data_IF_292845685813
#
_entry.id   IF_292845685813
#
_cell.length_a   1.000
_cell.length_b   1.000
_cell.length_c   1.000
_cell.angle_alpha   90.00
_cell.angle_beta   90.00
_cell.angle_gamma   90.00
#
_symmetry.space_group_name_H-M   'P 1'
#
loop_
_entity.id
_entity.type
_entity.pdbx_description
1 polymer ?
#
# COMPACT_ATOMS: atom_id res chain seq x y z
N UNK A 1 -15.36 -12.32 -2.47
CA UNK A 1 -14.61 -11.68 -2.20
C UNK A 1 -15.45 -10.03 -2.34
N UNK A 2 -15.05 -9.74 -1.16
CA UNK A 2 -15.73 -8.55 -1.03
C UNK A 2 -15.90 -7.47 -1.80
N UNK A 3 -14.75 -7.21 -2.78
CA UNK A 3 -15.19 -6.32 -3.85
C UNK A 3 -15.39 -6.72 -4.99
N UNK A 4 -15.03 -8.09 -5.65
CA UNK A 4 -15.07 -8.27 -6.93
C UNK A 4 -16.67 -9.68 -6.92
N UNK A 5 -17.42 -9.87 -5.21
CA UNK A 5 -18.16 -10.40 -5.52
C UNK A 5 -18.17 -12.08 -5.49
N UNK A 6 -18.78 -12.59 -5.69
CA UNK A 6 -18.26 -14.26 -5.99
C UNK A 6 -17.85 -14.42 -7.18
N UNK A 7 -16.80 -15.15 -6.69
CA UNK A 7 -15.60 -16.13 -7.35
C UNK A 7 -16.03 -17.56 -7.93
N UNK A 8 -15.92 -18.13 -8.60
CA UNK A 8 -16.40 -19.41 -9.15
C UNK A 8 -15.32 -19.84 -10.28
N UNK A 9 -14.90 -20.75 -9.74
CA UNK A 9 -14.08 -21.31 -10.50
C UNK A 9 -14.31 -23.19 -10.62
N UNK A 10 -13.76 -23.52 -11.93
CA UNK A 10 -14.06 -24.95 -12.22
C UNK A 10 -12.93 -25.75 -11.65
N UNK A 11 -13.05 -26.83 -10.43
CA UNK A 11 -12.11 -27.35 -9.67
C UNK A 11 -11.34 -28.66 -10.83
N UNK A 12 -11.90 -28.69 -11.78
CA UNK A 12 -11.38 -29.54 -12.90
C UNK A 12 -10.07 -27.93 -13.74
N UNK A 13 -9.91 -27.07 -13.67
CA UNK A 13 -9.19 -26.08 -14.38
C UNK A 13 -7.68 -25.76 -13.15
N UNK A 14 -7.86 -26.68 -12.14
CA UNK A 14 -6.73 -26.05 -10.73
C UNK A 14 -5.83 -27.08 -10.85
N UNK A 15 -4.59 -26.97 -11.15
CA UNK A 15 -3.27 -27.58 -10.78
C UNK A 15 -3.35 -28.42 -9.69
N UNK A 16 -2.50 -29.70 -10.00
CA UNK A 16 -1.65 -30.05 -8.67
C UNK A 16 -0.63 -29.26 -8.21
N UNK A 17 -0.54 -28.90 -6.91
CA UNK A 17 0.13 -27.55 -6.25
C UNK A 17 0.82 -28.47 -5.35
N UNK A 18 2.14 -28.06 -5.08
CA UNK A 18 2.86 -28.41 -3.98
C UNK A 18 2.55 -27.66 -3.24
N UNK A 19 2.44 -28.01 -2.35
CA UNK A 19 2.00 -27.18 -0.80
C UNK A 19 3.01 -27.50 0.67
N UNK A 20 3.76 -28.88 0.45
CA UNK A 20 4.69 -28.85 1.21
C UNK A 20 5.94 -29.62 0.32
N UNK A 21 7.58 -28.77 0.49
CA UNK A 21 8.39 -29.49 -0.44
C UNK A 21 9.38 -30.02 0.74
N UNK A 22 9.68 -31.16 -0.49
CA UNK A 22 10.87 -32.43 0.40
C UNK A 22 11.69 -32.07 1.48
N UNK A 23 12.23 -30.59 1.20
CA UNK A 23 13.41 -29.45 2.24
C UNK A 23 12.64 -29.37 3.62
N UNK A 24 11.42 -30.04 4.24
CA UNK A 24 10.74 -29.75 5.27
C UNK A 24 9.96 -28.47 5.23
N UNK A 25 10.29 -27.15 3.88
CA UNK A 25 9.63 -25.96 3.93
C UNK A 25 8.41 -25.82 3.49
N UNK A 26 7.55 -25.52 3.63
CA UNK A 26 5.96 -25.24 3.07
C UNK A 26 6.15 -24.29 2.08
N UNK A 27 5.43 -24.38 1.13
CA UNK A 27 5.14 -23.29 -0.18
C UNK A 27 4.58 -22.01 0.34
N UNK A 28 4.51 -20.98 -0.27
CA UNK A 28 3.84 -19.68 0.10
C UNK A 28 2.29 -19.72 0.20
N UNK A 29 1.60 -21.03 -0.65
CA UNK A 29 -0.15 -21.07 -0.52
C UNK A 29 -0.08 -22.34 1.06
N UNK A 30 0.68 -22.90 0.98
CA UNK A 30 0.14 -23.34 2.28
C UNK A 30 0.63 -22.90 3.73
N UNK A 31 2.20 -21.90 3.62
CA UNK A 31 2.46 -21.41 4.64
C UNK A 31 1.05 -20.03 4.92
N UNK A 32 0.76 -19.50 3.94
CA UNK A 32 0.36 -18.21 4.17
C UNK A 32 -1.62 -18.74 5.23
N UNK A 33 -2.13 -19.62 4.49
CA UNK A 33 -3.03 -20.54 5.12
C UNK A 33 -3.37 -20.84 6.82
N UNK A 34 -1.99 -20.97 6.80
CA UNK A 34 -1.75 -21.35 8.37
C UNK A 34 -1.59 -20.68 9.27
N UNK A 35 -1.05 -19.21 8.70
CA UNK A 35 -0.51 -18.24 9.57
C UNK A 35 -1.47 -17.20 9.65
N UNK A 36 -2.40 -17.14 8.46
CA UNK A 36 -4.09 -16.15 8.83
C UNK A 36 -4.90 -17.26 9.88
N UNK A 37 -4.80 -18.55 9.54
CA UNK A 37 -5.67 -19.01 10.46
C UNK A 37 -5.09 -18.77 12.15
N UNK A 38 -4.26 -19.27 11.90
CA UNK A 38 -3.73 -19.20 13.87
C UNK A 38 -3.50 -17.99 14.43
N UNK A 39 -3.05 -16.56 13.07
CA UNK A 39 -2.90 -14.96 13.37
C UNK A 39 -4.41 -15.05 13.97
N UNK A 40 -5.40 -15.69 13.20
CA UNK A 40 -6.68 -15.10 13.58
C UNK A 40 -7.07 -13.77 12.48
N UNK A 41 -6.78 -13.75 11.32
CA UNK A 41 -6.84 -12.71 10.14
C UNK A 41 -8.33 -12.71 10.02
N UNK A 42 -8.61 -11.36 9.95
CA UNK A 42 -10.45 -11.33 9.88
C UNK A 42 -10.47 -10.98 8.17
N UNK A 43 -9.31 -10.27 7.83
CA UNK A 43 -9.41 -9.45 6.47
C UNK A 43 -8.07 -9.81 5.51
N UNK A 44 -8.14 -10.53 4.08
CA UNK A 44 -6.99 -10.59 3.48
C UNK A 44 -6.98 -9.51 2.10
N UNK A 45 -6.39 -8.38 2.63
CA UNK A 45 -6.39 -7.21 1.63
C UNK A 45 -5.06 -7.41 1.13
N UNK A 46 -5.28 -7.60 -0.52
CA UNK A 46 -3.86 -7.67 -1.50
C UNK A 46 -3.87 -7.78 -2.52
N UNK A 47 -2.85 -7.59 -3.89
CA UNK A 47 -3.08 -6.83 -4.92
C UNK A 47 -4.17 -7.90 -6.03
N UNK A 48 -5.05 -7.75 -6.42
CA UNK A 48 -5.45 -8.83 -8.10
C UNK A 48 -5.12 -10.02 -8.52
N UNK A 49 -3.58 -9.75 -8.64
CA UNK A 49 -2.31 -10.50 -9.10
C UNK A 49 -2.91 -11.75 -8.49
N UNK A 50 -3.21 -11.55 -7.26
CA UNK A 50 -3.46 -13.17 -6.36
C UNK A 50 -5.03 -13.86 -6.33
N UNK A 51 -5.65 -13.28 -6.71
CA UNK A 51 -7.02 -13.28 -6.94
C UNK A 51 -7.34 -15.17 -7.62
N UNK A 52 -6.06 -15.67 -9.03
CA UNK A 52 -6.27 -17.15 -9.49
C UNK A 52 -5.75 -17.65 -7.99
N UNK A 53 -4.75 -17.19 -6.97
CA UNK A 53 -4.68 -18.25 -5.83
C UNK A 53 -6.07 -18.36 -4.63
N UNK A 54 -7.42 -17.92 -5.08
CA UNK A 54 -8.34 -17.81 -3.80
C UNK A 54 -8.88 -18.94 -3.31
N UNK A 55 -9.27 -19.46 -5.25
CA UNK A 55 -9.74 -21.07 -4.91
C UNK A 55 -9.08 -21.78 -4.70
N UNK A 56 -7.70 -22.36 -4.42
CA UNK A 56 -6.79 -23.18 -3.75
C UNK A 56 -6.28 -22.70 -2.52
N UNK A 57 -6.47 -21.43 -1.56
CA UNK A 57 -6.52 -21.17 -0.51
C UNK A 57 -7.99 -21.23 -0.06
N UNK A 58 -9.16 -21.22 -0.38
CA UNK A 58 -10.35 -21.57 0.37
C UNK A 58 -10.23 -23.36 0.03
N UNK A 59 -10.13 -24.04 -0.52
CA UNK A 59 -9.90 -25.10 -0.44
C UNK A 59 -8.58 -25.99 1.00
N UNK A 60 -7.59 -25.26 1.02
CA UNK A 60 -6.80 -26.02 2.17
C UNK A 60 -7.69 -25.28 3.53
N UNK A 61 -8.41 -24.44 3.49
CA UNK A 61 -9.38 -23.74 4.49
C UNK A 61 -10.08 -25.26 4.84
N UNK A 62 -10.66 -25.76 3.67
CA UNK A 62 -11.64 -26.74 3.90
C UNK A 62 -10.98 -27.97 4.00
N UNK A 63 -9.91 -28.58 3.36
CA UNK A 63 -9.28 -29.20 4.06
C UNK A 63 -8.44 -30.09 5.27
N UNK A 64 -8.62 -28.79 6.32
CA UNK A 64 -7.99 -28.73 7.10
C UNK A 64 -9.44 -28.72 8.62
N UNK A 65 -11.22 -28.23 7.82
CA UNK A 65 -12.16 -28.21 8.54
C UNK A 65 -11.77 -27.47 8.79
N UNK A 66 -11.29 -26.11 8.80
CA UNK A 66 -11.30 -24.47 9.31
C UNK A 66 -12.62 -23.81 8.53
N UNK A 67 -13.67 -23.59 9.44
CA UNK A 67 -15.16 -22.84 8.69
C UNK A 67 -14.93 -21.48 8.92
N UNK A 68 -13.53 -20.88 9.93
CA UNK A 68 -13.29 -19.69 9.90
C UNK A 68 -12.57 -18.67 9.31
N UNK A 69 -12.82 -18.74 7.45
CA UNK A 69 -11.96 -18.19 6.73
C UNK A 69 -12.40 -16.62 6.50
N UNK A 70 -10.95 -16.13 6.65
CA UNK A 70 -11.17 -14.87 6.08
C UNK A 70 -11.77 -13.82 4.83
N UNK A 71 -12.08 -13.04 5.22
CA UNK A 71 -13.10 -12.08 4.30
C UNK A 71 -11.46 -11.37 3.22
N UNK A 72 -11.66 -12.06 1.80
CA UNK A 72 -10.83 -11.80 0.61
C UNK A 72 -11.27 -10.43 0.17
N UNK A 73 -10.32 -9.53 -0.13
CA UNK A 73 -9.98 -8.55 -1.09
C UNK A 73 -9.38 -8.16 -1.83
N UNK A 74 -9.56 -7.91 -3.17
CA UNK A 74 -8.61 -8.02 -4.18
C UNK A 74 -8.47 -6.64 -4.79
N UNK A 75 -7.03 -5.81 -4.31
CA UNK A 75 -7.29 -4.80 -5.10
C UNK A 75 -6.74 -4.71 -6.45
N UNK A 76 -7.37 -3.23 -6.67
CA UNK A 76 -6.96 -3.39 -8.12
C UNK A 76 -5.22 -2.84 -8.61
N UNK A 77 -4.86 -3.30 -9.16
CA UNK A 77 -2.99 -2.38 -9.82
C UNK A 77 -3.40 -1.15 -9.52
N UNK A 78 -2.18 -0.52 -8.89
CA UNK A 78 -1.48 0.66 -9.03
C UNK A 78 -1.47 0.40 -10.55
N UNK A 79 -1.59 2.03 -11.31
CA UNK A 79 -1.00 2.05 -12.88
C UNK A 79 0.13 2.79 -12.89
N UNK A 80 0.75 2.81 -13.80
CA UNK A 80 1.93 3.60 -14.36
C UNK A 80 1.51 5.31 -14.33
N UNK A 81 2.15 6.50 -14.03
CA UNK A 81 1.78 7.75 -14.07
C UNK A 81 1.83 7.83 -15.67
N UNK A 82 2.52 7.75 -16.98
CA UNK A 82 2.64 7.54 -17.73
C UNK A 82 2.71 6.10 -18.37
N UNK A 83 1.96 6.34 -19.50
CA UNK A 83 1.63 4.67 -20.18
C UNK A 83 0.80 3.65 -19.91
N UNK A 84 0.66 2.58 -19.63
CA UNK A 84 -0.34 1.40 -19.81
C UNK A 84 0.91 0.15 -18.93
N UNK A 85 -0.16 0.09 -18.08
CA UNK A 85 0.24 -1.17 -16.85
C UNK A 85 0.37 -0.91 -15.24
N UNK A 86 1.29 -1.99 -15.08
CA UNK A 86 1.25 -1.55 -13.22
C UNK A 86 2.42 -0.97 -12.83
N UNK A 87 2.46 -0.29 -12.16
CA UNK A 87 3.22 0.72 -11.85
C UNK A 87 4.61 -0.47 -10.69
N UNK A 88 5.96 -0.05 -11.19
CA UNK A 88 6.87 -1.24 -10.56
C UNK A 88 7.90 -0.37 -10.21
N UNK A 89 8.79 -1.24 -9.05
CA UNK A 89 10.08 -0.11 -9.09
C UNK A 89 10.59 0.62 -9.40
N UNK A 90 11.09 0.07 -10.75
CA UNK A 90 12.05 0.97 -11.65
C UNK A 90 10.97 2.08 -11.90
N UNK A 91 9.97 1.95 -11.75
CA UNK A 91 9.57 3.11 -12.42
C UNK A 91 9.44 4.46 -11.75
N UNK A 92 9.75 4.17 -10.45
CA UNK A 92 10.49 5.80 -9.22
C UNK A 92 11.50 6.18 -10.13
N UNK A 93 12.87 5.52 -10.39
CA UNK A 93 14.17 5.95 -10.89
C UNK A 93 13.62 6.78 -12.32
N UNK A 94 12.78 5.94 -13.31
CA UNK A 94 12.33 6.97 -14.52
C UNK A 94 11.98 8.38 -14.22
N UNK A 95 10.74 8.20 -13.29
CA UNK A 95 10.02 9.41 -13.27
C UNK A 95 10.19 10.30 -12.29
N UNK A 96 10.92 9.98 -11.44
CA UNK A 96 11.76 10.64 -10.36
C UNK A 96 10.76 11.05 -9.15
N UNK A 97 10.39 10.11 -8.49
CA UNK A 97 9.23 10.01 -7.22
C UNK A 97 9.83 8.61 -6.74
N UNK A 98 9.85 8.72 -5.34
CA UNK A 98 10.53 7.71 -4.15
C UNK A 98 9.51 6.44 -4.27
N UNK A 99 9.90 5.52 -3.85
CA UNK A 99 8.68 4.17 -3.92
C UNK A 99 8.50 3.39 -2.62
N UNK A 100 10.05 3.69 -2.16
CA UNK A 100 10.56 3.14 -0.44
C UNK A 100 10.17 4.08 0.58
N UNK A 101 9.60 3.88 1.59
CA UNK A 101 9.54 4.53 2.67
C UNK A 101 10.85 5.46 3.17
N UNK A 102 12.07 4.64 3.41
CA UNK A 102 13.08 5.39 3.31
C UNK A 102 14.01 4.92 2.76
N UNK A 103 15.43 5.23 2.26
CA UNK A 103 16.33 5.25 1.80
C UNK A 103 16.69 3.50 1.52
N UNK A 104 17.35 3.04 0.64
CA UNK A 104 17.50 1.44 0.00
C UNK A 104 18.84 1.47 -0.39
N UNK A 105 19.63 0.81 0.61
CA UNK A 105 21.36 0.71 0.01
C UNK A 105 21.31 -0.72 -0.29
N UNK A 106 21.19 -1.35 -1.18
CA UNK A 106 21.12 -2.37 -2.02
C UNK A 106 22.51 -2.53 -3.24
N UNK A 107 22.04 -3.54 -4.22
CA UNK A 107 22.65 -2.81 -5.80
C UNK A 107 22.50 -1.53 -5.99
N UNK A 108 21.34 -0.97 -5.65
CA UNK A 108 21.28 0.08 -6.82
C UNK A 108 20.76 1.15 -5.48
N UNK A 109 21.64 2.48 -5.18
CA UNK A 109 21.46 3.18 -3.85
C UNK A 109 19.94 4.11 -4.20
N UNK A 110 18.74 3.91 -3.65
CA UNK A 110 17.42 4.70 -3.55
C UNK A 110 17.26 5.37 -2.94
N UNK A 111 16.81 6.61 -2.87
CA UNK A 111 16.00 7.67 -1.65
C UNK A 111 14.75 7.15 -1.55
N UNK A 112 14.27 7.38 -0.37
CA UNK A 112 12.87 7.05 0.23
C UNK A 112 11.72 8.33 0.23
N UNK A 113 10.68 8.13 0.50
CA UNK A 113 9.59 9.49 0.42
C UNK A 113 10.72 10.51 1.70
N UNK A 114 11.04 9.33 2.91
CA UNK A 114 11.39 10.16 3.68
C UNK A 114 13.02 11.43 3.52
N UNK A 115 13.58 10.63 2.66
CA UNK A 115 14.33 11.98 1.67
C UNK A 115 14.51 12.25 0.93
N UNK A 116 12.96 12.72 -0.22
CA UNK A 116 12.50 13.23 -0.54
C UNK A 116 11.96 14.17 -0.04
N UNK A 117 11.64 14.50 1.71
CA UNK A 117 11.18 15.23 2.20
C UNK A 117 9.45 15.00 2.22
N UNK A 118 8.50 14.33 2.11
CA UNK A 118 7.82 14.22 2.50
C UNK A 118 7.24 13.65 3.84
N UNK A 119 6.14 14.16 4.64
CA UNK A 119 5.65 13.73 5.94
C UNK A 119 4.89 12.71 5.72
N UNK A 120 4.96 11.57 6.73
CA UNK A 120 4.27 10.17 6.35
C UNK A 120 3.20 10.15 6.56
N UNK A 121 2.46 11.20 7.36
CA UNK A 121 0.72 11.69 7.11
C UNK A 121 0.47 12.07 5.72
N UNK A 122 0.80 12.90 5.22
CA UNK A 122 1.04 13.06 3.69
C UNK A 122 1.24 11.75 2.56
N UNK A 123 2.08 10.82 2.90
CA UNK A 123 2.01 9.29 2.51
C UNK A 123 0.79 8.57 2.45
N UNK A 124 0.82 8.43 3.84
CA UNK A 124 -0.93 8.17 4.11
C UNK A 124 -1.69 8.33 3.13
N UNK A 125 -1.71 9.63 3.70
CA UNK A 125 -3.13 10.45 2.85
C UNK A 125 -3.41 9.82 1.38
N UNK A 126 -2.39 10.43 0.59
CA UNK A 126 -2.26 10.09 -0.34
C UNK A 126 -2.54 8.73 -1.26
N UNK A 127 -1.53 7.70 -0.33
CA UNK A 127 -1.99 6.55 -0.54
C UNK A 127 -3.19 5.63 -0.21
N UNK A 128 -4.07 6.47 0.62
CA UNK A 128 -5.10 5.72 1.35
C UNK A 128 -6.27 5.99 0.07
N UNK A 129 -5.99 7.26 -0.69
CA UNK A 129 -7.00 8.01 -1.20
C UNK A 129 -6.37 7.44 -3.03
N UNK A 130 -6.00 6.67 -3.16
CA UNK A 130 -5.32 6.24 -4.83
C UNK A 130 -6.09 5.22 -4.94
N UNK A 131 -6.58 4.22 -4.00
CA UNK A 131 -7.85 2.73 -4.35
C UNK A 131 -8.81 3.38 -3.27
N UNK A 132 -9.35 4.16 -2.44
CA UNK A 132 -10.22 4.31 -2.09
C UNK A 132 -10.94 6.21 -2.09
N UNK A 133 -12.49 5.73 -1.68
CA UNK A 133 -13.17 7.18 -2.06
C UNK A 133 -14.25 7.34 -1.00
N UNK A 134 -14.48 8.20 -0.09
CA UNK A 134 -15.05 8.36 1.26
C UNK A 134 -16.48 9.21 0.76
N UNK A 135 -16.57 8.86 -0.47
CA UNK A 135 -17.81 9.62 -0.95
C UNK A 135 -17.99 11.16 -1.00
N UNK A 136 -16.69 11.71 -0.81
CA UNK A 136 -16.94 13.12 -0.28
C UNK A 136 -15.89 14.10 -1.29
N UNK A 137 -15.83 15.48 -1.04
CA UNK A 137 -14.62 16.12 -2.08
C UNK A 137 -13.39 16.23 -0.99
N UNK A 138 -13.78 16.26 -0.02
CA UNK A 138 -12.56 16.13 1.21
C UNK A 138 -11.27 15.32 0.53
N UNK A 139 -10.29 15.78 0.59
CA UNK A 139 -8.56 15.04 0.35
C UNK A 139 -8.24 15.05 1.28
N UNK A 140 -7.98 16.37 2.20
CA UNK A 140 -6.60 16.16 3.23
C UNK A 140 -7.49 15.41 4.75
N UNK A 141 -6.87 14.54 5.15
CA UNK A 141 -7.51 13.73 6.42
C UNK A 141 -5.74 13.19 7.35
N UNK A 142 -6.35 13.75 7.79
CA UNK A 142 -5.38 12.99 9.38
C UNK A 142 -5.97 11.44 9.11
N UNK A 143 -4.51 10.33 10.11
CA UNK A 143 -4.87 9.02 10.15
C UNK A 143 -6.17 8.87 11.01
N UNK A 144 -6.21 9.25 11.82
CA UNK A 144 -7.57 9.67 12.71
C UNK A 144 -8.82 9.60 12.11
N UNK A 145 -9.41 10.66 10.95
CA UNK A 145 -10.23 10.50 9.99
C UNK A 145 -10.30 9.60 9.12
N UNK A 146 -9.13 8.80 8.72
CA UNK A 146 -8.75 7.94 7.32
C UNK A 146 -9.63 7.04 8.20
N UNK A 147 -9.38 6.49 9.48
CA UNK A 147 -9.64 4.75 10.13
C UNK A 147 -11.08 5.23 10.40
N UNK A 148 -11.52 6.26 10.56
CA UNK A 148 -13.33 6.69 10.77
C UNK A 148 -14.40 6.92 9.71
N UNK A 149 -13.54 6.83 8.52
CA UNK A 149 -14.07 6.88 6.99
C UNK A 149 -14.18 5.97 6.05
N UNK A 150 -13.19 4.90 6.54
CA UNK A 150 -12.49 4.27 5.78
C UNK A 150 -13.80 2.77 6.06
N UNK A 151 -14.42 2.49 4.57
CA UNK A 151 -15.31 1.25 4.37
C UNK A 151 -14.84 0.36 3.12
N UNK A 152 -15.27 -0.86 3.58
CA UNK A 152 -14.67 -1.67 1.96
C UNK A 152 -15.84 -1.01 0.89
N UNK A 153 -17.09 -0.26 1.36
CA UNK A 153 -17.31 0.15 -0.16
C UNK A 153 -17.27 0.74 -0.59
N UNK A 154 -16.13 1.69 -0.22
CA UNK A 154 -15.81 2.69 -0.65
C UNK A 154 -14.08 2.66 -1.33
N UNK A 155 -13.81 1.41 -1.43
CA UNK A 155 -12.65 0.87 -2.35
C UNK A 155 -13.46 0.89 -3.92
N UNK A 156 -12.32 1.09 -4.78
CA UNK A 156 -12.27 1.36 -6.19
C UNK A 156 -12.25 0.53 -6.76
N UNK A 157 -13.25 0.09 -8.16
CA UNK A 157 -12.92 -1.57 -8.53
C UNK A 157 -11.74 -1.41 -9.99
N UNK A 158 -11.79 -0.34 -10.04
CA UNK A 158 -10.22 0.00 -11.44
C UNK A 158 -9.06 0.65 -11.14
N UNK A 159 -8.17 -0.06 -11.41
CA UNK A 159 -6.74 0.52 -11.10
C UNK A 159 -6.89 1.89 -11.35
N UNK A 160 -6.34 2.37 -9.99
CA UNK A 160 -5.66 3.97 -9.83
C UNK A 160 -4.55 4.31 -10.72
N UNK A 161 -4.66 5.62 -11.07
CA UNK A 161 -3.19 5.80 -11.94
C UNK A 161 -1.83 6.42 -10.65
N UNK A 162 -1.14 6.18 -10.74
CA UNK A 162 -0.17 6.95 -10.16
C UNK A 162 0.23 8.56 -10.22
N UNK A 163 -0.36 9.61 -9.83
CA UNK A 163 -0.09 10.72 -9.63
C UNK A 163 1.21 11.39 -9.42
N UNK A 164 2.40 11.40 -9.24
CA UNK A 164 3.56 12.64 -9.23
C UNK A 164 3.48 13.96 -8.36
N UNK A 165 2.66 14.27 -9.45
CA UNK A 165 1.78 16.05 -8.34
C UNK A 165 0.84 15.62 -7.72
N UNK A 166 -0.25 15.36 -7.85
CA UNK A 166 -0.63 14.97 -6.92
C UNK A 166 -0.38 14.44 -5.59
N UNK A 167 0.34 13.83 -5.63
CA UNK A 167 1.52 13.05 -4.28
C UNK A 167 1.87 13.89 -3.69
N UNK A 168 3.17 15.12 -4.73
CA UNK A 168 3.47 16.12 -3.97
C UNK A 168 2.16 17.94 -3.60
N UNK A 169 1.05 17.75 -4.20
CA UNK A 169 0.42 18.52 -3.64
C UNK A 169 -0.06 17.95 -2.15
N UNK A 170 -0.50 16.72 -1.81
CA UNK A 170 -0.46 16.22 -0.46
C UNK A 170 0.29 16.54 0.38
N UNK A 171 1.67 16.56 0.15
CA UNK A 171 2.59 16.71 0.97
C UNK A 171 3.06 18.34 0.93
N UNK A 172 2.53 19.48 0.06
CA UNK A 172 2.38 20.68 0.53
C UNK A 172 1.50 21.13 1.27
N UNK A 173 0.16 20.33 0.97
CA UNK A 173 -0.78 20.80 2.21
C UNK A 173 -0.72 20.43 3.62
N UNK A 174 -0.12 18.92 3.74
CA UNK A 174 -0.04 18.90 4.84
C UNK A 174 1.49 19.12 6.03
N UNK A 175 2.14 19.70 5.25
CA UNK A 175 3.35 20.82 5.92
C UNK A 175 2.48 22.20 6.13
N UNK A 176 1.63 22.77 4.97
CA UNK A 176 1.27 24.30 5.54
C UNK A 176 0.37 23.91 6.66
N UNK A 177 -0.44 22.85 6.75
CA UNK A 177 -0.94 22.17 8.25
C UNK A 177 -0.31 21.89 9.34
N UNK A 178 0.91 21.69 9.11
CA UNK A 178 1.68 21.38 9.96
C UNK A 178 1.98 22.37 11.08
N UNK A 179 2.19 22.57 12.57
CA UNK A 179 2.98 23.02 13.26
C UNK A 179 4.22 24.03 12.59
N UNK A 180 4.48 25.12 12.97
CA UNK A 180 5.99 25.46 12.16
C UNK A 180 6.73 25.11 13.13
N UNK A 181 7.33 24.81 14.54
CA UNK A 181 7.80 24.08 15.09
C UNK A 181 8.29 22.59 14.67
N UNK A 182 7.94 21.73 14.00
CA UNK A 182 8.20 20.78 13.41
C UNK A 182 8.59 20.76 12.25
N UNK A 183 7.94 21.66 11.28
CA UNK A 183 8.69 21.82 9.83
C UNK A 183 10.25 22.71 10.43
N UNK A 184 10.25 22.98 11.33
CA UNK A 184 11.74 24.05 11.34
C UNK A 184 12.95 23.33 11.78
N UNK A 185 12.30 22.21 12.86
CA UNK A 185 13.04 20.80 13.34
C UNK A 185 14.08 19.89 12.24
N UNK A 186 12.58 19.94 11.54
CA UNK A 186 13.26 19.06 10.06
C UNK A 186 14.01 19.75 9.36
N UNK A 187 13.34 21.16 9.23
CA UNK A 187 14.76 21.76 8.14
C UNK A 187 15.90 22.06 8.73
N UNK A 188 15.96 22.33 10.27
CA UNK A 188 17.35 22.66 10.82
C UNK A 188 18.05 21.25 10.79
N UNK A 189 17.62 20.06 10.78
CA UNK A 189 17.93 18.78 10.68
C UNK A 189 18.73 18.57 9.51
N UNK A 190 18.07 18.89 8.26
CA UNK A 190 18.15 18.94 6.78
C UNK A 190 19.66 19.83 6.44
N UNK A 191 19.75 20.80 6.78
CA UNK A 191 20.25 21.97 6.74
C UNK A 191 21.55 22.05 7.06
N UNK A 192 21.93 21.78 9.08
CA UNK A 192 22.94 21.85 9.86
C UNK A 192 22.99 23.48 10.09
N UNK A 193 24.33 23.18 9.93
CA UNK A 193 24.79 25.00 10.40
C UNK A 193 24.32 25.92 9.27
N UNK A 194 23.71 25.41 8.42
CA UNK A 194 23.68 26.56 6.97
C UNK A 194 22.08 27.46 7.29
N UNK A 195 21.14 26.64 8.42
CA UNK A 195 19.90 27.06 9.08
C UNK A 195 20.34 28.55 9.52
N UNK A 196 21.29 28.83 9.97
CA UNK A 196 21.34 30.14 10.99
C UNK A 196 21.65 31.13 10.17
N UNK A 197 21.62 31.26 8.83
CA UNK A 197 21.62 32.13 7.87
C UNK A 197 20.60 32.96 8.17
N UNK A 198 19.13 32.45 8.34
CA UNK A 198 17.47 32.70 8.27
C UNK A 198 16.81 32.67 9.64
N UNK A 199 16.12 33.68 9.61
CA UNK A 199 15.56 34.19 10.91
C UNK A 199 14.30 33.13 11.26
N UNK A 200 13.88 32.74 12.31
CA UNK A 200 12.70 31.64 12.36
C UNK A 200 11.27 32.16 11.70
N UNK A 201 11.38 33.95 11.53
CA UNK A 201 9.98 34.62 11.33
C UNK A 201 10.42 34.17 9.66
N UNK A 202 11.02 33.64 9.16
CA UNK A 202 10.96 33.49 7.55
C UNK A 202 11.21 32.04 6.74
N UNK A 203 10.80 31.23 8.03
CA UNK A 203 10.46 29.94 7.95
C UNK A 203 9.24 29.31 8.51
#
# INVERSE_FOLDING_TARGET
DILRGVVSVDSETLDDKILYKSDGMPTYHFANVVDDHHMKISHVIRGEEWLPSLPLHSMIYDSFGWLDKPDFVHLPLILKPIGKGKLSKRDGDKFGFPIYATSWSGTVKTKGYKEFGFLPQAVVNFLSLLGWNPGTEKEIFSLSELIQAFSFSGLNKSGARFDPEKNRWFNHSHIQNTKNSLVSDSIKKAFGSEHSKYKEEEL
#
